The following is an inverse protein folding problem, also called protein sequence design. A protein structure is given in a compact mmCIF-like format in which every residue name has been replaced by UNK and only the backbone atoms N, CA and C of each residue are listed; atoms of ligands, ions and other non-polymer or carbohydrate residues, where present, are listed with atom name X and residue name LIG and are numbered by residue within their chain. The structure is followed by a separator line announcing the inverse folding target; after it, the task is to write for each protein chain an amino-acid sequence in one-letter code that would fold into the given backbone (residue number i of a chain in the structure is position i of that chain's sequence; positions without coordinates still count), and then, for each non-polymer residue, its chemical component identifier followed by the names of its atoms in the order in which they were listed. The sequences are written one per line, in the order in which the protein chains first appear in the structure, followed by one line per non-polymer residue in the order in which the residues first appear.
data_IF_829218337919
#
_entry.id   IF_829218337919
#
_cell.length_a   1.000
_cell.length_b   1.000
_cell.length_c   1.000
_cell.angle_alpha   90.00
_cell.angle_beta   90.00
_cell.angle_gamma   90.00
#
_symmetry.space_group_name_H-M   'P 1'
#
loop_
_entity.id
_entity.type
_entity.pdbx_description
1 polymer ?
#
# COMPACT_ATOMS: atom_id res chain seq x y z
N UNK A 1 -1.94 -9.26 -16.47
CA UNK A 1 -1.82 -8.07 -17.28
C UNK A 1 -3.09 -8.17 -17.79
N UNK A 2 -4.79 -6.75 -16.94
CA UNK A 2 -5.62 -6.61 -17.43
C UNK A 2 -5.84 -5.45 -17.58
N UNK A 3 -5.71 -5.20 -19.07
CA UNK A 3 -5.71 -3.45 -19.62
C UNK A 3 -7.16 -3.61 -19.68
N UNK A 4 -7.95 -2.00 -18.32
CA UNK A 4 -8.82 -1.95 -18.21
C UNK A 4 -9.53 -2.11 -16.57
N UNK A 5 -8.15 -2.66 -16.25
CA UNK A 5 -8.52 -2.06 -14.41
C UNK A 5 -7.94 -0.51 -14.16
N UNK A 6 -6.90 -0.96 -14.67
CA UNK A 6 -5.93 0.77 -14.68
C UNK A 6 -6.95 1.76 -14.52
N UNK A 7 -8.01 2.07 -15.43
CA UNK A 7 -8.64 3.36 -15.42
C UNK A 7 -10.13 3.32 -14.73
N UNK A 8 -10.05 2.23 -14.27
CA UNK A 8 -11.92 1.92 -13.11
C UNK A 8 -11.31 2.17 -11.52
N UNK A 9 -10.01 1.90 -11.33
CA UNK A 9 -9.67 1.97 -10.17
C UNK A 9 -9.49 2.85 -10.00
N UNK A 10 -8.18 3.71 -10.55
CA UNK A 10 -7.76 5.35 -10.79
C UNK A 10 -9.03 6.19 -10.85
N UNK A 11 -10.19 6.00 -11.67
CA UNK A 11 -10.79 7.08 -11.79
C UNK A 11 -11.90 7.25 -10.64
N UNK A 12 -11.70 5.50 -9.70
CA UNK A 12 -12.23 5.60 -8.74
C UNK A 12 -12.04 6.25 -7.60
N UNK A 13 -10.24 6.52 -8.06
CA UNK A 13 -9.82 7.02 -7.02
C UNK A 13 -10.00 8.48 -7.38
N UNK A 14 -10.40 9.40 -7.68
CA UNK A 14 -10.84 10.44 -7.40
C UNK A 14 -12.61 11.05 -6.93
N UNK A 15 -13.82 10.12 -7.63
CA UNK A 15 -15.15 9.96 -7.03
C UNK A 15 -15.58 9.47 -5.90
N UNK A 16 -14.76 9.27 -4.94
CA UNK A 16 -15.36 8.63 -3.76
C UNK A 16 -14.69 8.89 -3.14
N UNK A 17 -15.13 9.35 -1.84
CA UNK A 17 -14.45 8.92 -0.29
C UNK A 17 -13.39 7.66 -0.35
N UNK A 18 -12.22 7.82 0.17
CA UNK A 18 -11.28 6.72 0.34
C UNK A 18 -10.69 6.98 1.90
N UNK A 19 -10.01 5.50 2.52
CA UNK A 19 -9.37 5.93 3.36
C UNK A 19 -7.63 5.79 2.75
N UNK A 20 -6.43 6.56 3.10
CA UNK A 20 -5.50 6.26 2.75
C UNK A 20 -4.72 6.21 3.82
N UNK A 21 -3.63 5.46 3.81
CA UNK A 21 -3.03 4.97 5.30
C UNK A 21 -1.38 4.74 4.24
N UNK A 22 -0.29 6.13 4.93
CA UNK A 22 0.71 5.56 4.31
C UNK A 22 1.53 4.20 5.17
N UNK A 23 3.18 3.67 4.87
CA UNK A 23 3.87 3.08 5.43
C UNK A 23 4.99 2.88 4.88
N UNK A 24 6.12 3.71 5.49
CA UNK A 24 7.65 3.87 5.41
C UNK A 24 8.02 2.51 5.85
N UNK A 25 8.47 1.23 5.34
CA UNK A 25 8.78 0.33 5.41
C UNK A 25 9.99 0.29 5.94
N UNK A 26 10.84 0.25 7.28
CA UNK A 26 11.50 0.53 7.66
C UNK A 26 12.42 -0.90 8.72
N UNK A 27 11.75 -1.99 8.64
CA UNK A 27 11.92 -3.52 9.37
C UNK A 27 11.23 -4.64 8.69
N UNK A 28 11.82 -5.50 8.51
CA UNK A 28 11.04 -6.74 7.69
C UNK A 28 9.33 -7.19 8.59
N UNK A 29 9.66 -6.81 9.84
CA UNK A 29 8.31 -7.36 10.27
C UNK A 29 7.69 -5.81 11.06
N UNK A 30 5.98 -5.88 10.93
CA UNK A 30 5.50 -4.71 11.82
C UNK A 30 5.29 -5.11 13.19
N UNK A 31 5.82 -4.08 14.17
CA UNK A 31 5.10 -4.47 15.24
C UNK A 31 3.38 -4.31 15.82
N UNK A 32 2.81 -4.70 16.74
CA UNK A 32 2.00 -4.69 16.78
C UNK A 32 0.98 -2.78 16.87
N UNK A 33 2.05 -2.18 17.44
CA UNK A 33 1.68 -0.87 17.14
C UNK A 33 1.70 -0.10 15.54
N UNK A 34 2.17 -0.59 14.76
CA UNK A 34 1.91 -0.46 13.48
C UNK A 34 0.65 -0.76 12.80
N UNK A 35 -0.06 -2.35 13.50
CA UNK A 35 -1.48 -2.48 12.68
C UNK A 35 -2.62 -1.96 12.70
N UNK A 36 -2.56 -0.68 14.16
CA UNK A 36 -3.30 -0.09 14.94
C UNK A 36 -4.47 0.85 13.72
N UNK A 37 -3.35 1.77 12.49
CA UNK A 37 -3.73 2.32 11.46
C UNK A 37 -4.31 1.35 10.28
N UNK A 38 -3.78 -0.07 10.29
CA UNK A 38 -4.61 -0.82 9.58
C UNK A 38 -5.66 -2.28 9.81
N UNK A 39 -6.30 -1.94 10.68
CA UNK A 39 -7.29 -2.24 11.32
C UNK A 39 -8.59 -1.81 10.23
N UNK A 40 -8.86 -3.13 9.43
CA UNK A 40 -9.62 -3.25 8.90
C UNK A 40 -10.99 -2.43 8.75
N UNK A 41 -11.44 -2.18 10.12
CA UNK A 41 -12.46 -1.29 10.89
C UNK A 41 -13.19 -0.03 9.50
N UNK A 42 -12.39 0.42 9.51
CA UNK A 42 -12.92 1.47 8.48
C UNK A 42 -12.97 1.46 7.22
N UNK A 43 -12.33 0.80 6.60
CA UNK A 43 -12.84 0.27 5.02
C UNK A 43 -14.45 -0.88 5.41
N UNK A 44 -14.80 -1.31 6.73
CA UNK A 44 -15.56 -2.04 7.13
C UNK A 44 -17.07 -1.09 7.21
N UNK A 45 -16.60 -0.29 8.15
CA UNK A 45 -17.54 0.58 8.81
C UNK A 45 -18.26 2.15 7.49
N UNK A 46 -17.43 1.69 6.28
CA UNK A 46 -18.03 3.01 5.57
C UNK A 46 -18.17 2.52 4.29
N UNK A 47 -17.86 1.15 4.23
CA UNK A 47 -17.73 0.31 3.06
C UNK A 47 -16.93 1.20 1.58
N UNK A 48 -15.87 1.53 1.95
CA UNK A 48 -15.21 2.51 0.79
C UNK A 48 -13.37 1.79 0.72
N UNK A 49 -13.18 2.04 -0.75
CA UNK A 49 -12.42 1.76 -1.21
C UNK A 49 -11.09 2.12 -0.13
N UNK A 50 -10.12 1.56 0.31
CA UNK A 50 -8.66 1.48 0.91
C UNK A 50 -7.62 1.73 0.13
N UNK A 51 -6.89 2.94 -0.38
CA UNK A 51 -5.40 2.71 -0.60
C UNK A 51 -4.22 3.17 0.36
N UNK A 52 -3.28 2.23 0.15
CA UNK A 52 -2.20 1.93 1.20
C UNK A 52 -0.81 2.62 0.10
N UNK A 53 -0.14 3.23 0.63
CA UNK A 53 1.30 3.72 0.05
C UNK A 53 2.18 3.29 0.51
N UNK A 54 3.14 2.64 0.16
CA UNK A 54 4.31 1.96 0.64
C UNK A 54 5.33 2.95 0.41
N UNK A 55 5.85 3.84 0.92
CA UNK A 55 6.93 5.21 0.81
C UNK A 55 8.84 4.34 1.01
N UNK A 56 8.37 3.85 0.23
CA UNK A 56 9.66 3.16 -0.20
C UNK A 56 10.96 4.61 -0.45
N UNK A 57 10.47 5.23 -1.25
CA UNK A 57 11.30 6.43 -1.81
C UNK A 57 11.61 7.26 -0.46
N UNK A 58 10.68 7.88 0.46
CA UNK A 58 11.35 8.22 1.59
C UNK A 58 12.08 7.22 2.20
N UNK A 59 12.10 5.96 2.55
CA UNK A 59 12.79 5.50 3.58
C UNK A 59 14.40 4.90 2.83
N UNK A 60 14.66 5.37 1.42
CA UNK A 60 15.73 5.56 0.31
C UNK A 60 16.46 6.73 1.00
N UNK A 61 15.02 8.28 0.75
CA UNK A 61 15.73 9.14 1.47
C UNK A 61 16.25 9.41 2.50
N UNK A 62 15.78 8.98 3.87
CA UNK A 62 16.20 9.02 5.46
C UNK A 62 16.94 8.07 5.58
N UNK A 63 17.10 7.13 5.02
CA UNK A 63 17.89 5.87 5.57
C UNK A 63 19.07 5.72 4.97
N UNK A 64 20.27 4.83 5.09
CA UNK A 64 21.23 4.41 4.64
C UNK A 64 21.06 2.94 3.57
N UNK A 65 19.68 2.75 3.12
CA UNK A 65 19.15 1.86 2.51
C UNK A 65 19.65 1.28 0.77
N UNK A 66 19.57 0.61 0.06
CA UNK A 66 19.86 0.60 -1.40
C UNK A 66 18.25 0.50 -1.80
N UNK A 67 17.59 1.10 -3.05
CA UNK A 67 16.66 1.13 -3.48
C UNK A 67 16.31 -0.95 -3.49
N UNK A 68 16.76 -1.71 -3.71
CA UNK A 68 16.86 -3.03 -3.49
C UNK A 68 15.99 -3.34 -2.26
N UNK A 69 16.83 -2.79 -1.36
CA UNK A 69 16.40 -3.04 -0.12
C UNK A 69 14.65 -2.69 0.37
N UNK A 70 14.78 -1.10 0.27
CA UNK A 70 13.61 -0.56 0.20
C UNK A 70 12.43 -1.30 -0.28
N UNK A 71 12.91 -1.75 -1.78
CA UNK A 71 11.58 -2.43 -2.44
C UNK A 71 11.37 -3.85 -1.63
N UNK A 72 12.22 -4.67 -0.73
CA UNK A 72 12.03 -6.19 -0.53
C UNK A 72 11.28 -5.79 0.63
N UNK A 73 11.79 -4.52 1.47
CA UNK A 73 10.64 -4.03 2.62
C UNK A 73 9.74 -4.07 2.41
N UNK A 74 9.75 -3.19 1.47
CA UNK A 74 8.17 -2.65 0.97
C UNK A 74 7.12 -4.13 0.72
N UNK A 75 7.71 -5.10 0.26
CA UNK A 75 7.23 -6.22 -0.06
C UNK A 75 6.98 -6.74 1.04
N UNK A 76 7.99 -7.02 2.13
CA UNK A 76 7.50 -8.09 3.65
C UNK A 76 6.44 -6.68 4.16
N UNK A 77 6.07 -5.80 4.49
CA UNK A 77 5.89 -4.88 5.03
C UNK A 77 3.67 -4.86 4.17
N UNK A 78 3.98 -5.38 3.05
CA UNK A 78 2.63 -5.46 2.06
C UNK A 78 2.32 -7.08 2.63
N UNK A 79 3.09 -7.65 3.17
CA UNK A 79 2.61 -9.21 3.40
C UNK A 79 1.39 -9.15 4.73
N UNK A 80 2.21 -8.48 5.74
CA UNK A 80 1.80 -8.31 6.78
C UNK A 80 0.21 -7.46 6.81
N UNK A 81 0.59 -6.64 6.18
CA UNK A 81 -0.98 -5.54 5.68
C UNK A 81 -1.61 -6.33 5.22
N UNK A 82 -1.70 -7.39 4.11
CA UNK A 82 -2.36 -7.94 3.74
C UNK A 82 -3.19 -9.13 4.66
N UNK A 83 -2.48 -9.64 5.66
CA UNK A 83 -2.68 -10.10 6.74
C UNK A 83 -3.90 -9.64 7.91
N UNK A 84 -4.22 -8.08 7.71
CA UNK A 84 -4.86 -7.44 8.26
C UNK A 84 -6.39 -7.50 8.26
N UNK A 85 -6.65 -8.36 7.03
CA UNK A 85 -8.27 -9.24 6.93
C UNK A 85 -9.17 -7.73 5.56
N UNK A 86 -8.17 -6.88 5.49
CA UNK A 86 -8.70 -5.96 4.02
C UNK A 86 -9.06 -6.62 2.66
N UNK A 87 -10.71 -6.12 2.24
CA UNK A 87 -11.02 -6.44 0.93
C UNK A 87 -10.05 -6.66 0.01
N UNK A 88 -9.72 -7.72 -0.43
CA UNK A 88 -8.55 -7.20 -1.83
C UNK A 88 -9.55 -7.19 -3.12
N UNK A 89 -10.96 -6.89 -3.31
CA UNK A 89 -11.44 -6.22 -4.06
C UNK A 89 -11.43 -4.47 -4.45
N UNK A 90 -11.45 -4.23 -2.79
CA UNK A 90 -11.58 -2.88 -2.55
C UNK A 90 -10.11 -2.25 -1.92
N UNK A 91 -9.05 -2.94 -1.89
CA UNK A 91 -7.88 -2.28 -1.37
C UNK A 91 -7.11 -2.55 -2.59
N UNK A 92 -5.90 -1.26 -2.50
CA UNK A 92 -4.85 -0.96 -3.54
C UNK A 92 -3.92 -0.46 -2.48
N UNK A 93 -2.61 -1.61 -2.19
CA UNK A 93 -0.76 -1.17 -2.03
C UNK A 93 -0.23 -1.13 -3.20
N UNK A 94 0.61 -0.21 -3.10
CA UNK A 94 1.14 0.21 -4.36
C UNK A 94 2.82 0.91 -3.76
N UNK A 95 3.85 0.64 -4.21
CA UNK A 95 5.21 1.09 -3.45
C UNK A 95 5.22 2.67 -4.77
N UNK A 96 5.81 3.80 -3.90
CA UNK A 96 6.39 4.83 -4.84
C UNK A 96 7.72 3.95 -6.13
N UNK A 97 8.71 3.81 -5.42
CA UNK A 97 9.35 3.27 -6.08
C UNK A 97 8.76 2.29 -7.97
N UNK A 98 7.44 1.99 -7.75
CA UNK A 98 6.81 0.72 -8.70
C UNK A 98 5.79 2.06 -9.45
N UNK A 99 5.53 2.53 -8.81
CA UNK A 99 3.89 3.04 -9.15
C UNK A 99 4.17 4.44 -10.07
N UNK A 100 5.23 5.35 -9.48
CA UNK A 100 5.90 6.86 -9.94
C UNK A 100 6.26 6.11 -11.40
N UNK A 101 7.27 4.87 -11.64
CA UNK A 101 7.46 4.58 -12.79
C UNK A 101 6.49 4.09 -14.06
N UNK A 102 5.29 3.85 -13.80
CA UNK A 102 3.97 3.25 -14.52
C UNK A 102 4.04 1.83 -14.15
N UNK A 103 4.62 1.37 -13.26
CA UNK A 103 4.50 -0.45 -12.98
C UNK A 103 3.84 -0.46 -11.85
N UNK A 104 2.70 -1.22 -11.76
CA UNK A 104 1.95 -1.48 -10.89
C UNK A 104 2.32 -3.01 -10.99
N UNK A 105 3.00 -3.18 -9.66
CA UNK A 105 3.30 -4.81 -8.61
C UNK A 105 1.89 -5.01 -8.25
N UNK A 106 0.86 -5.89 -8.29
CA UNK A 106 0.28 -6.40 -7.72
C UNK A 106 1.10 -7.39 -6.57
N UNK A 107 1.08 -6.77 -5.51
CA UNK A 107 1.76 -7.85 -4.26
C UNK A 107 0.26 -8.37 -4.13
#
# INVERSE_FOLDING_TARGET
MVPGLRDRKFNLCYRSLRVSQPRGPSSEALHLGHLIPFMEYLQDAFKVPQVIQLTDDEKFMWKNLTIAECKRLAHENAKDIITCGFDIEKTFIFTDFSYVGGFITYL
#
